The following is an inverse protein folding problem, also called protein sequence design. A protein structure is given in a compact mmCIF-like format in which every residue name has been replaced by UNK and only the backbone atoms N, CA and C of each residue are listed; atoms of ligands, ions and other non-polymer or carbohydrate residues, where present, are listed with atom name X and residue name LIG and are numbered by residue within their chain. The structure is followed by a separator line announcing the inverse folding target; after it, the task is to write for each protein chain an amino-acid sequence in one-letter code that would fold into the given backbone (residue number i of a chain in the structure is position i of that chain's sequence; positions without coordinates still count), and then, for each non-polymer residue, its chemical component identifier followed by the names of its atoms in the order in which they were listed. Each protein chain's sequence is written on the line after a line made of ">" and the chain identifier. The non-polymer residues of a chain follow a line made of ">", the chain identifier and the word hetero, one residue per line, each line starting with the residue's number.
data_IF_088229922999
#
_entry.id   IF_088229922999
#
_cell.length_a   1.000
_cell.length_b   1.000
_cell.length_c   1.000
_cell.angle_alpha   90.00
_cell.angle_beta   90.00
_cell.angle_gamma   90.00
#
_symmetry.space_group_name_H-M   'P 1'
#
loop_
_entity.id
_entity.type
_entity.pdbx_description
1 polymer ?
#
# COMPACT_ATOMS: atom_id res chain seq x y z
N UNK A 1 -6.08 -35.05 -21.96
CA UNK A 1 -6.96 -33.62 -22.27
C UNK A 1 -6.20 -32.57 -21.35
N UNK A 2 -5.54 -31.70 -21.61
CA UNK A 2 -5.67 -31.02 -20.47
C UNK A 2 -5.78 -29.76 -20.80
N UNK A 3 -6.71 -28.92 -20.78
CA UNK A 3 -6.66 -27.53 -20.56
C UNK A 3 -6.19 -27.02 -19.69
N UNK A 4 -5.63 -25.64 -20.34
CA UNK A 4 -5.14 -24.28 -19.32
C UNK A 4 -6.03 -23.90 -18.69
N UNK A 5 -6.22 -23.67 -16.96
CA UNK A 5 -7.10 -22.74 -16.55
C UNK A 5 -6.47 -21.08 -16.59
N UNK A 6 -7.62 -21.03 -17.66
CA UNK A 6 -7.00 -19.63 -17.50
C UNK A 6 -7.65 -18.74 -16.48
N UNK A 7 -6.86 -18.44 -15.25
CA UNK A 7 -7.62 -17.47 -14.01
C UNK A 7 -7.47 -16.19 -14.62
N UNK A 8 -8.54 -15.45 -15.28
CA UNK A 8 -9.08 -14.43 -15.24
C UNK A 8 -9.10 -13.62 -13.97
N UNK A 9 -7.94 -13.27 -13.74
CA UNK A 9 -7.60 -12.29 -12.41
C UNK A 9 -7.57 -10.98 -12.79
N UNK A 10 -8.41 -10.69 -13.79
CA UNK A 10 -8.38 -9.15 -14.17
C UNK A 10 -8.85 -7.88 -13.27
N UNK A 11 -9.18 -8.64 -12.13
CA UNK A 11 -10.01 -7.41 -11.13
C UNK A 11 -9.64 -7.29 -9.67
N UNK A 12 -8.44 -7.78 -9.14
CA UNK A 12 -7.72 -7.40 -8.25
C UNK A 12 -6.67 -5.81 -8.44
N UNK A 13 -7.74 -4.81 -8.78
CA UNK A 13 -6.84 -3.88 -9.34
C UNK A 13 -6.49 -2.92 -7.79
N UNK A 14 -5.21 -2.87 -7.43
CA UNK A 14 -4.83 -1.17 -6.64
C UNK A 14 -5.65 -0.17 -7.51
N UNK A 15 -6.73 0.48 -6.53
CA UNK A 15 -7.19 1.83 -6.99
C UNK A 15 -6.44 2.60 -6.42
N UNK A 16 -6.58 4.04 -7.04
CA UNK A 16 -5.16 5.15 -6.88
C UNK A 16 -6.31 6.29 -6.55
N UNK A 17 -6.38 7.00 -5.82
CA UNK A 17 -7.16 8.22 -5.60
C UNK A 17 -6.40 9.22 -5.40
N UNK A 18 -5.86 10.58 -5.79
CA UNK A 18 -5.51 11.56 -5.94
C UNK A 18 -6.63 12.79 -5.34
N UNK A 19 -6.19 13.32 -4.41
CA UNK A 19 -6.93 14.36 -3.78
C UNK A 19 -6.09 15.66 -3.88
N UNK A 20 -6.67 16.62 -5.11
CA UNK A 20 -6.23 17.98 -5.10
C UNK A 20 -6.03 18.83 -3.83
N UNK A 21 -5.20 19.84 -3.97
CA UNK A 21 -5.12 20.63 -2.55
C UNK A 21 -5.73 21.52 -2.35
N UNK A 22 -6.62 21.57 -1.42
CA UNK A 22 -7.29 22.70 -0.85
C UNK A 22 -7.06 23.93 -1.11
N UNK A 23 -6.96 24.53 -2.10
CA UNK A 23 -6.77 26.34 -2.23
C UNK A 23 -7.71 26.90 -1.51
N UNK A 24 -6.93 28.02 -0.87
CA UNK A 24 -7.12 28.53 0.63
C UNK A 24 -8.04 29.74 -0.28
N UNK A 25 -9.29 30.09 -0.37
CA UNK A 25 -10.37 31.51 -0.66
C UNK A 25 -9.85 31.78 0.66
N UNK A 26 -8.75 33.07 0.04
CA UNK A 26 -8.93 34.48 0.89
C UNK A 26 -10.13 35.26 0.59
N UNK A 27 -10.56 35.33 1.28
CA UNK A 27 -12.16 36.54 1.82
C UNK A 27 -11.04 37.60 1.98
N UNK A 28 -10.77 38.82 1.33
CA UNK A 28 -10.16 40.16 2.15
C UNK A 28 -11.15 41.05 1.31
N UNK A 29 -12.07 41.58 1.91
CA UNK A 29 -12.56 43.24 1.48
C UNK A 29 -12.11 44.13 1.93
N UNK A 30 -11.89 45.13 1.07
CA UNK A 30 -11.25 46.44 1.08
C UNK A 30 -12.00 47.47 0.21
N UNK A 31 -12.62 48.48 0.97
CA UNK A 31 -13.03 49.76 -0.15
C UNK A 31 -12.72 50.62 -0.49
N UNK A 32 -12.70 51.37 -1.50
CA UNK A 32 -13.17 52.40 -1.68
C UNK A 32 -11.53 53.16 -2.10
N UNK A 33 -11.38 53.74 -3.30
CA UNK A 33 -11.45 55.19 -4.01
C UNK A 33 -11.75 55.58 -5.72
N UNK A 34 -12.85 56.44 -5.40
CA UNK A 34 -12.55 57.01 -6.93
C UNK A 34 -11.54 58.02 -7.27
N UNK A 35 -11.25 57.77 -8.52
CA UNK A 35 -10.95 58.52 -9.14
C UNK A 35 -10.97 58.72 -11.03
N UNK A 36 -11.42 59.85 -11.33
CA UNK A 36 -11.22 59.73 -12.78
C UNK A 36 -10.30 60.38 -13.77
N UNK A 37 -9.59 59.86 -14.93
CA UNK A 37 -9.64 60.54 -16.03
C UNK A 37 -9.62 59.29 -17.35
N UNK A 38 -9.96 60.80 -17.94
CA UNK A 38 -10.49 59.73 -19.37
C UNK A 38 -8.82 59.44 -20.07
N UNK A 39 -9.80 58.89 -21.38
CA UNK A 39 -9.06 58.44 -22.78
C UNK A 39 -7.81 58.02 -22.75
N UNK A 40 -7.81 57.00 -23.67
CA UNK A 40 -7.15 56.60 -24.77
C UNK A 40 -7.28 55.20 -24.80
N UNK A 41 -8.49 54.97 -26.49
CA UNK A 41 -8.92 53.79 -26.31
C UNK A 41 -7.22 53.13 -27.58
N UNK A 42 -6.99 51.96 -26.82
CA UNK A 42 -6.25 51.27 -27.65
C UNK A 42 -7.04 49.78 -27.63
N UNK A 43 -7.02 49.45 -28.43
CA UNK A 43 -7.80 47.86 -28.99
C UNK A 43 -6.52 46.95 -28.83
N UNK A 44 -7.31 46.87 -27.04
CA UNK A 44 -6.43 45.66 -26.68
C UNK A 44 -7.60 44.16 -27.53
N UNK A 45 -7.20 43.23 -28.40
CA UNK A 45 -6.95 42.43 -28.79
C UNK A 45 -6.71 41.19 -27.75
N UNK A 46 -8.39 40.68 -26.88
CA UNK A 46 -8.14 39.80 -25.78
C UNK A 46 -8.15 38.61 -26.51
N UNK A 47 -6.64 38.23 -26.79
CA UNK A 47 -6.48 37.02 -27.00
C UNK A 47 -6.56 36.05 -26.09
N UNK A 48 -7.71 35.30 -25.88
CA UNK A 48 -8.18 34.47 -24.98
C UNK A 48 -6.95 33.17 -24.57
N UNK A 49 -6.42 33.55 -23.78
CA UNK A 49 -5.41 32.39 -23.63
C UNK A 49 -5.95 31.38 -22.63
N UNK A 50 -5.85 30.46 -24.02
CA UNK A 50 -6.65 28.82 -23.57
C UNK A 50 -5.42 28.34 -22.80
N UNK A 51 -6.07 28.18 -21.49
CA UNK A 51 -4.73 27.79 -20.76
C UNK A 51 -4.77 26.19 -21.08
N UNK A 52 -3.07 25.63 -21.23
CA UNK A 52 -2.67 24.38 -21.82
C UNK A 52 -3.91 23.27 -21.20
N UNK A 53 -4.79 22.70 -21.56
CA UNK A 53 -5.46 21.54 -21.15
C UNK A 53 -4.50 20.87 -20.61
N UNK A 54 -3.98 20.45 -19.53
CA UNK A 54 -2.94 19.45 -18.86
C UNK A 54 -4.14 17.91 -19.44
N UNK A 55 -4.32 17.06 -20.19
CA UNK A 55 -4.10 16.20 -20.56
C UNK A 55 -4.36 15.25 -19.57
N UNK A 56 -5.11 14.56 -18.80
CA UNK A 56 -5.02 13.44 -17.99
C UNK A 56 -4.05 12.26 -18.48
N UNK A 57 -3.16 12.22 -17.79
CA UNK A 57 -1.95 11.26 -18.19
C UNK A 57 -3.28 10.02 -18.67
N UNK A 58 -1.83 9.53 -19.84
CA UNK A 58 -2.94 7.98 -20.86
C UNK A 58 -3.34 7.62 -19.43
N UNK A 59 -4.20 6.70 -19.71
CA UNK A 59 -4.67 5.36 -18.65
C UNK A 59 -3.28 4.44 -18.68
N UNK A 60 -3.08 3.96 -18.16
CA UNK A 60 -1.77 3.11 -17.73
C UNK A 60 -2.08 1.54 -17.87
N UNK A 61 -2.09 0.86 -18.21
CA UNK A 61 -2.41 -0.56 -18.51
C UNK A 61 -2.88 -0.97 -17.54
N UNK A 62 -4.20 -1.86 -17.18
CA UNK A 62 -4.76 -2.38 -16.31
C UNK A 62 -3.44 -3.71 -15.93
N UNK A 63 -2.52 -2.71 -15.39
CA UNK A 63 -1.29 -4.17 -14.28
C UNK A 63 -2.31 -4.61 -13.18
N UNK A 64 -2.73 -5.97 -13.00
CA UNK A 64 -2.90 -6.45 -11.81
C UNK A 64 -1.58 -6.67 -11.13
N UNK A 65 -1.91 -6.53 -9.46
CA UNK A 65 -0.31 -6.49 -8.74
C UNK A 65 0.05 -8.05 -9.14
N UNK A 66 1.21 -8.18 -8.79
CA UNK A 66 2.05 -9.80 -8.95
C UNK A 66 1.58 -10.43 -8.24
N UNK A 67 1.11 -12.04 -7.79
CA UNK A 67 1.24 -12.52 -7.20
C UNK A 67 2.12 -12.62 -6.60
N UNK A 68 2.12 -13.35 -4.79
CA UNK A 68 2.99 -13.92 -4.14
C UNK A 68 3.23 -15.42 -4.60
N UNK A 69 4.18 -15.88 -4.52
CA UNK A 69 4.63 -17.51 -5.18
C UNK A 69 4.84 -18.11 -3.43
N UNK A 70 5.31 -19.45 -3.45
CA UNK A 70 5.88 -20.18 -2.60
C UNK A 70 6.78 -19.31 -1.53
N UNK A 71 6.37 -19.36 -0.32
CA UNK A 71 7.20 -18.95 1.38
C UNK A 71 7.24 -19.86 2.02
N UNK A 72 8.67 -19.91 3.03
CA UNK A 72 8.77 -20.35 4.20
C UNK A 72 8.25 -19.94 5.06
N UNK A 73 7.10 -20.55 5.99
CA UNK A 73 7.14 -20.47 7.52
C UNK A 73 7.88 -20.95 8.27
N UNK A 74 9.29 -20.41 9.29
CA UNK A 74 9.99 -20.64 9.57
C UNK A 74 9.67 -20.82 11.27
N UNK A 75 8.84 -20.14 11.54
CA UNK A 75 8.32 -20.45 12.77
C UNK A 75 6.70 -19.99 13.16
N UNK A 76 6.20 -19.94 14.10
CA UNK A 76 5.26 -19.27 15.04
C UNK A 76 5.53 -18.81 16.45
N UNK A 77 5.23 -18.24 17.02
CA UNK A 77 6.25 -18.41 18.61
C UNK A 77 4.55 -17.43 19.20
N UNK A 78 4.25 -16.98 20.27
CA UNK A 78 3.54 -16.62 21.55
C UNK A 78 4.25 -15.82 21.76
N UNK A 79 5.71 -15.27 21.88
CA UNK A 79 6.20 -14.26 22.44
C UNK A 79 7.19 -13.82 21.62
N UNK A 80 7.06 -12.55 21.53
CA UNK A 80 7.36 -11.68 19.87
C UNK A 80 8.64 -11.67 19.48
N UNK A 81 9.23 -11.56 20.94
CA UNK A 81 10.77 -11.26 20.63
C UNK A 81 11.66 -13.09 20.53
N UNK A 82 10.86 -13.92 20.08
CA UNK A 82 11.70 -15.44 19.60
C UNK A 82 11.34 -15.16 17.89
N UNK A 83 9.84 -14.60 17.88
CA UNK A 83 9.93 -13.72 15.81
C UNK A 83 11.16 -12.92 15.68
N UNK A 84 11.17 -11.88 16.57
CA UNK A 84 12.26 -11.14 16.30
C UNK A 84 13.76 -11.60 16.04
N UNK A 85 13.88 -12.79 17.18
CA UNK A 85 15.47 -12.92 17.46
C UNK A 85 15.41 -13.76 15.90
N UNK A 86 14.47 -14.71 15.44
CA UNK A 86 14.20 -15.77 14.67
C UNK A 86 14.70 -14.81 13.02
N UNK A 87 13.92 -13.50 12.87
CA UNK A 87 13.79 -12.64 11.47
C UNK A 87 15.14 -12.40 11.46
N UNK A 88 15.80 -11.47 12.78
CA UNK A 88 17.49 -10.95 12.58
C UNK A 88 17.96 -12.14 12.46
N UNK A 89 18.19 -13.40 12.56
CA UNK A 89 19.13 -14.12 12.56
C UNK A 89 18.87 -14.63 11.11
N UNK A 90 17.61 -14.41 10.09
CA UNK A 90 17.39 -14.55 9.07
C UNK A 90 18.09 -13.86 7.63
N UNK A 91 18.01 -11.88 8.41
CA UNK A 91 18.04 -11.18 7.44
C UNK A 91 19.60 -11.11 7.33
N UNK A 92 20.29 -11.48 8.47
CA UNK A 92 21.66 -11.53 8.52
C UNK A 92 22.46 -12.58 7.33
N UNK A 93 21.44 -13.78 7.30
CA UNK A 93 22.00 -14.40 6.37
C UNK A 93 21.38 -13.76 4.55
N UNK A 94 20.96 -12.88 4.54
CA UNK A 94 20.67 -11.71 3.02
C UNK A 94 19.37 -12.57 2.94
N UNK A 95 18.25 -13.46 3.53
CA UNK A 95 17.35 -13.79 3.51
C UNK A 95 16.38 -12.87 3.30
N UNK A 96 15.38 -12.49 2.26
CA UNK A 96 13.79 -11.81 2.83
C UNK A 96 12.95 -12.65 3.85
N UNK A 97 13.47 -12.13 5.25
CA UNK A 97 12.67 -12.80 6.80
C UNK A 97 11.40 -11.73 6.94
N UNK A 98 10.55 -11.97 7.43
CA UNK A 98 9.53 -11.01 8.01
C UNK A 98 8.61 -11.60 8.93
N UNK A 99 8.14 -11.11 10.11
CA UNK A 99 7.21 -11.69 11.16
C UNK A 99 6.31 -10.71 10.92
N UNK A 100 4.97 -11.38 11.06
CA UNK A 100 3.75 -10.50 11.99
C UNK A 100 2.80 -11.17 12.84
N UNK A 101 2.19 -10.94 13.18
CA UNK A 101 0.98 -11.59 14.53
C UNK A 101 -0.50 -11.91 12.86
N UNK A 102 -1.03 -13.42 13.78
CA UNK A 102 -1.94 -13.90 12.97
C UNK A 102 -3.02 -14.09 13.72
N UNK A 103 -4.42 -14.56 13.07
CA UNK A 103 -5.60 -14.35 13.61
C UNK A 103 -5.70 -15.72 14.85
N UNK A 104 -4.55 -16.49 15.12
CA UNK A 104 -4.48 -16.71 16.29
C UNK A 104 -3.57 -16.50 17.59
N UNK A 105 -2.93 -15.16 17.07
CA UNK A 105 -2.07 -14.45 17.96
C UNK A 105 -0.68 -14.86 17.88
N UNK A 106 -0.58 -15.66 17.14
CA UNK A 106 0.72 -15.99 17.03
C UNK A 106 1.69 -15.00 16.30
N UNK A 107 2.61 -14.97 16.90
CA UNK A 107 4.18 -14.12 16.02
C UNK A 107 4.80 -15.29 14.92
N UNK A 108 4.08 -15.39 13.35
CA UNK A 108 4.95 -15.96 12.72
C UNK A 108 5.79 -15.56 11.55
N UNK A 109 7.21 -16.23 11.48
CA UNK A 109 7.83 -15.88 10.45
C UNK A 109 8.08 -16.45 9.09
N UNK A 110 8.13 -15.47 7.92
CA UNK A 110 8.13 -15.79 6.78
C UNK A 110 9.52 -15.59 6.28
N UNK A 111 9.36 -16.70 5.12
CA UNK A 111 10.66 -16.06 4.15
C UNK A 111 10.57 -16.13 3.14
N UNK A 112 11.19 -15.69 2.27
CA UNK A 112 11.24 -15.41 0.85
C UNK A 112 10.17 -15.19 0.11
N UNK A 113 10.24 -15.26 -1.61
CA UNK A 113 9.03 -15.68 -2.47
C UNK A 113 9.86 -16.36 -3.65
N UNK A 114 9.61 -17.77 -3.27
CA UNK A 114 10.12 -18.28 -3.99
C UNK A 114 9.61 -18.97 -5.42
N UNK A 115 10.21 -19.05 -6.92
CA UNK A 115 9.78 -19.48 -7.80
C UNK A 115 8.92 -20.46 -7.97
N UNK A 116 9.31 -22.00 -7.07
CA UNK A 116 8.71 -23.54 -7.23
C UNK A 116 8.60 -23.67 -5.86
N UNK A 117 7.92 -24.92 -5.54
CA UNK A 117 8.25 -25.54 -4.16
C UNK A 117 9.24 -25.99 -3.72
N UNK A 118 10.07 -26.43 -5.15
CA UNK A 118 11.07 -27.47 -5.00
C UNK A 118 12.37 -26.40 -4.38
N UNK A 119 12.07 -24.88 -4.67
CA UNK A 119 13.46 -24.39 -4.60
C UNK A 119 12.98 -23.91 -3.28
N UNK A 120 11.49 -23.25 -2.41
CA UNK A 120 11.59 -23.18 -1.29
C UNK A 120 11.66 -24.16 -0.33
N UNK A 121 11.34 -25.51 -0.80
CA UNK A 121 11.99 -26.95 0.03
C UNK A 121 13.14 -27.06 0.59
N UNK A 122 14.06 -26.62 -0.75
CA UNK A 122 15.78 -26.65 -0.62
C UNK A 122 16.42 -25.76 0.40
N UNK A 123 15.82 -24.73 0.06
CA UNK A 123 16.05 -23.40 0.94
C UNK A 123 15.95 -23.82 2.65
N UNK A 124 14.55 -24.63 2.98
CA UNK A 124 14.01 -24.52 4.17
C UNK A 124 14.93 -25.68 4.73
N UNK A 125 14.82 -27.09 3.77
CA UNK A 125 15.65 -28.01 4.70
C UNK A 125 17.36 -28.03 4.43
N UNK A 126 17.58 -26.53 3.77
CA UNK A 126 19.46 -25.80 4.28
C UNK A 126 19.49 -25.25 5.00
N UNK A 127 18.06 -24.74 5.74
CA UNK A 127 18.30 -23.39 6.95
C UNK A 127 18.16 -24.77 7.99
N UNK A 128 17.49 -25.73 8.08
CA UNK A 128 16.86 -26.56 8.83
C UNK A 128 18.47 -27.52 9.12
N UNK A 129 19.12 -27.81 8.15
CA UNK A 129 20.18 -28.66 8.58
C UNK A 129 21.31 -27.64 9.02
N UNK A 130 20.96 -26.80 8.71
CA UNK A 130 22.31 -25.79 9.27
C UNK A 130 22.15 -25.46 10.74
N UNK A 131 20.54 -25.65 11.34
CA UNK A 131 20.06 -25.44 13.04
C UNK A 131 19.72 -23.99 12.99
N UNK A 132 19.69 -23.35 11.64
CA UNK A 132 18.87 -21.77 11.75
C UNK A 132 17.15 -21.88 12.06
N UNK A 133 16.66 -22.40 11.52
CA UNK A 133 15.36 -23.29 11.98
C UNK A 133 15.10 -24.42 12.71
N UNK A 134 13.83 -24.75 13.37
CA UNK A 134 13.87 -26.08 13.77
C UNK A 134 12.36 -26.66 12.61
N UNK A 135 11.40 -25.97 12.56
CA UNK A 135 10.32 -26.54 11.87
C UNK A 135 10.43 -25.27 10.63
N UNK A 136 9.24 -26.30 9.70
CA UNK A 136 9.02 -25.29 8.65
C UNK A 136 7.75 -25.45 8.41
N UNK A 137 6.67 -25.13 7.50
CA UNK A 137 5.66 -25.04 6.31
C UNK A 137 5.86 -24.05 5.09
N UNK A 138 5.69 -25.35 4.04
CA UNK A 138 5.63 -24.71 2.90
C UNK A 138 4.54 -23.51 2.18
N UNK A 139 4.65 -22.80 1.85
CA UNK A 139 2.94 -21.19 1.79
C UNK A 139 3.09 -21.65 0.56
N UNK A 140 1.79 -22.14 -0.23
CA UNK A 140 1.66 -22.59 -1.85
C UNK A 140 1.31 -20.73 -2.23
N UNK A 141 1.52 -21.11 -3.01
CA UNK A 141 0.52 -19.70 -3.95
C UNK A 141 -1.18 -19.37 -3.27
N UNK A 142 -1.58 -20.39 -3.50
CA UNK A 142 -3.10 -21.23 -3.05
C UNK A 142 -3.45 -21.07 -1.95
N UNK A 143 -2.68 -20.69 -0.52
CA UNK A 143 -2.92 -20.49 0.97
C UNK A 143 -2.88 -19.14 0.94
N UNK A 144 -2.75 -17.75 0.09
CA UNK A 144 -2.91 -16.69 0.30
C UNK A 144 -4.00 -16.16 -0.54
N UNK A 145 -5.14 -15.41 0.66
CA UNK A 145 -6.56 -14.67 0.27
C UNK A 145 -6.45 -14.30 -1.22
N UNK A 146 -5.56 -13.47 -2.00
CA UNK A 146 -5.72 -13.24 -3.25
C UNK A 146 -6.01 -14.61 -3.91
N UNK A 147 -5.40 -15.48 -4.22
CA UNK A 147 -6.22 -17.11 -4.88
C UNK A 147 -7.01 -17.69 -3.85
N UNK A 148 -7.23 -17.84 -2.86
CA UNK A 148 -8.65 -18.44 -2.29
C UNK A 148 -9.49 -17.64 -2.74
N UNK A 149 -9.65 -16.56 -3.13
CA UNK A 149 -10.55 -15.67 -2.85
C UNK A 149 -11.10 -14.67 -4.63
N UNK A 150 -10.00 -15.35 -5.24
CA UNK A 150 -9.95 -15.43 -7.23
C UNK A 150 -11.61 -15.68 -7.70
N UNK A 151 -12.22 -16.92 -6.97
CA UNK A 151 -13.00 -17.07 -7.81
C UNK A 151 -14.21 -16.76 -6.89
N UNK A 152 -14.75 -16.14 -5.61
CA UNK A 152 -15.42 -15.67 -4.91
C UNK A 152 -15.53 -13.97 -4.59
N UNK A 153 -14.69 -13.23 -5.74
CA UNK A 153 -15.14 -12.30 -6.23
C UNK A 153 -14.38 -10.99 -5.66
N UNK A 154 -13.91 -10.22 -5.71
CA UNK A 154 -12.68 -9.48 -5.08
C UNK A 154 -13.14 -8.57 -4.36
N UNK A 155 -14.70 -8.72 -3.64
CA UNK A 155 -14.81 -7.84 -2.55
C UNK A 155 -14.72 -9.07 -0.93
N UNK A 156 -14.28 -10.11 -1.33
CA UNK A 156 -13.63 -10.85 -0.13
C UNK A 156 -12.04 -10.73 -0.05
N UNK A 157 -11.69 -10.50 -1.02
CA UNK A 157 -9.93 -9.92 -1.04
C UNK A 157 -10.23 -8.99 -0.03
N UNK A 158 -10.68 -7.97 -0.79
CA UNK A 158 -10.18 -6.38 0.31
C UNK A 158 -10.85 -6.77 1.03
N UNK A 159 -12.09 -7.01 1.78
CA UNK A 159 -12.13 -7.39 3.09
C UNK A 159 -11.34 -7.78 4.18
N UNK A 160 -10.40 -8.97 3.70
CA UNK A 160 -9.21 -9.78 4.17
C UNK A 160 -8.04 -8.66 4.36
N UNK A 161 -7.54 -7.77 3.26
CA UNK A 161 -6.76 -6.23 3.14
C UNK A 161 -7.03 -5.94 4.85
N UNK A 162 -8.28 -5.65 4.64
CA UNK A 162 -8.71 -4.17 5.10
C UNK A 162 -8.22 -5.02 6.94
N UNK A 163 -9.07 -6.27 7.08
CA UNK A 163 -8.41 -7.27 8.33
C UNK A 163 -7.06 -7.22 8.64
N UNK A 164 -6.38 -7.67 7.61
CA UNK A 164 -5.12 -7.38 8.17
C UNK A 164 -4.31 -5.99 8.41
N UNK A 165 -4.96 -4.76 7.87
CA UNK A 165 -4.51 -3.89 7.75
C UNK A 165 -5.09 -3.28 9.36
N UNK A 166 -6.03 -3.57 9.71
CA UNK A 166 -6.59 -3.49 11.29
C UNK A 166 -5.94 -4.45 12.08
N UNK A 167 -5.11 -4.87 12.34
CA UNK A 167 -4.24 -5.45 13.50
C UNK A 167 -3.11 -4.71 13.52
N UNK A 168 -2.55 -3.85 12.66
CA UNK A 168 -1.22 -3.18 12.78
C UNK A 168 -2.08 -1.41 13.39
N UNK A 169 -2.88 -1.15 13.88
CA UNK A 169 -3.92 -0.15 14.50
C UNK A 169 -2.55 -0.25 15.89
N UNK A 170 -2.66 0.89 16.57
CA UNK A 170 -1.31 1.12 17.40
C UNK A 170 0.46 0.53 17.45
N UNK A 171 0.60 0.12 16.01
CA UNK A 171 2.05 -0.01 16.07
C UNK A 171 2.54 1.22 15.79
N UNK A 172 3.93 1.55 16.65
CA UNK A 172 4.79 2.87 16.26
C UNK A 172 4.95 3.15 15.03
N UNK A 173 5.24 3.77 14.52
CA UNK A 173 5.61 5.09 12.86
C UNK A 173 7.28 4.24 13.40
N UNK A 174 7.84 3.75 12.35
CA UNK A 174 9.61 4.12 12.12
C UNK A 174 9.73 4.37 10.58
N UNK A 175 10.62 5.28 10.87
CA UNK A 175 10.86 5.45 8.90
C UNK A 175 11.82 3.78 8.52
N UNK A 176 11.44 3.79 7.50
CA UNK A 176 11.78 2.37 6.65
C UNK A 176 11.79 1.49 7.43
N UNK A 177 10.79 1.22 8.11
CA UNK A 177 10.04 0.23 9.13
C UNK A 177 8.73 -0.12 8.00
N UNK A 178 9.03 -2.00 8.39
CA UNK A 178 8.24 -2.96 7.79
C UNK A 178 7.53 -3.84 8.86
N UNK A 179 8.09 -3.76 10.49
CA UNK A 179 7.85 -5.14 10.77
C UNK A 179 7.02 -4.44 12.37
N UNK A 180 6.24 -5.23 13.44
CA UNK A 180 5.44 -4.43 14.04
C UNK A 180 6.58 -4.44 15.07
N UNK A 181 7.73 -5.07 15.35
CA UNK A 181 8.77 -4.71 16.22
C UNK A 181 9.01 -3.20 16.33
N UNK A 182 9.81 -3.23 14.78
CA UNK A 182 10.50 -1.72 15.18
C UNK A 182 9.48 -0.74 14.47
N UNK A 183 8.33 -0.85 13.77
CA UNK A 183 7.01 -0.21 13.57
C UNK A 183 7.43 0.02 12.08
N UNK A 184 6.51 0.70 11.33
CA UNK A 184 6.21 0.75 9.76
C UNK A 184 6.13 2.34 9.35
N UNK A 185 6.84 2.14 8.34
CA UNK A 185 6.31 3.52 7.59
C UNK A 185 5.03 3.83 7.08
N UNK A 186 4.66 4.04 5.63
CA UNK A 186 3.12 4.59 5.36
C UNK A 186 3.07 3.73 4.59
N UNK A 187 4.51 3.17 3.55
CA UNK A 187 4.17 2.59 2.69
C UNK A 187 5.05 0.94 2.65
N UNK A 188 5.53 1.04 3.99
CA UNK A 188 5.99 -0.41 4.28
C UNK A 188 5.02 -0.66 4.99
N UNK A 189 3.96 -0.20 5.65
CA UNK A 189 2.97 -0.74 5.93
C UNK A 189 2.11 -1.47 5.48
N UNK A 190 1.52 -0.47 3.87
CA UNK A 190 0.56 -1.25 2.83
C UNK A 190 1.01 -2.22 2.37
N UNK A 191 2.68 -2.21 2.05
CA UNK A 191 3.33 -3.30 1.62
C UNK A 191 2.83 -4.86 1.93
N UNK A 192 3.64 -4.67 3.76
CA UNK A 192 3.09 -5.86 4.30
C UNK A 192 1.63 -6.08 4.32
N UNK A 193 0.77 -5.47 4.31
CA UNK A 193 -0.60 -6.31 4.52
C UNK A 193 -1.17 -6.70 2.99
N UNK A 194 -0.57 -6.11 1.72
CA UNK A 194 -1.12 -6.86 0.76
C UNK A 194 0.16 -7.85 0.37
N UNK A 195 1.51 -8.16 1.25
CA UNK A 195 2.33 -9.29 1.01
C UNK A 195 1.08 -10.32 1.65
N UNK A 196 0.70 -10.32 3.07
CA UNK A 196 0.17 -10.93 3.75
C UNK A 196 -0.94 -11.35 2.71
N UNK A 197 -1.34 -10.88 2.50
CA UNK A 197 -2.73 -11.53 1.26
C UNK A 197 -2.46 -12.16 0.28
N UNK A 198 -1.08 -12.08 -0.25
CA UNK A 198 -0.60 -13.04 -1.25
C UNK A 198 0.15 -11.72 -2.74
N UNK A 199 0.00 -10.31 -2.55
CA UNK A 199 0.08 -9.36 -3.65
C UNK A 199 1.18 -8.70 -3.22
N UNK A 200 2.13 -8.07 -4.53
CA UNK A 200 3.44 -7.77 -4.09
C UNK A 200 2.67 -6.61 -4.26
N UNK A 201 3.74 -5.48 -3.68
CA UNK A 201 3.58 -4.51 -3.81
C UNK A 201 5.06 -3.75 -3.69
N UNK A 202 5.62 -2.31 -4.43
CA UNK A 202 6.81 -1.99 -4.29
C UNK A 202 6.90 -1.31 -2.97
N UNK A 203 8.38 -0.90 -2.46
CA UNK A 203 8.83 -0.58 -0.97
C UNK A 203 8.24 0.55 -0.86
N UNK A 204 8.47 1.57 -1.94
CA UNK A 204 8.03 3.27 -1.71
C UNK A 204 6.80 3.74 -2.22
N UNK A 205 6.26 4.66 -1.53
CA UNK A 205 4.49 5.53 -1.67
C UNK A 205 5.04 5.63 -3.55
N UNK A 206 5.67 6.57 -3.55
CA UNK A 206 5.89 6.78 -5.02
C UNK A 206 6.10 5.94 -6.17
N UNK A 207 6.35 4.64 -5.58
CA UNK A 207 6.60 3.17 -6.63
C UNK A 207 5.15 2.36 -6.59
N UNK A 208 4.41 2.54 -5.51
CA UNK A 208 3.24 1.86 -5.38
C UNK A 208 2.46 2.85 -5.95
N UNK A 209 2.41 4.32 -6.08
CA UNK A 209 1.69 5.05 -6.97
C UNK A 209 1.68 4.72 -8.26
N UNK A 210 2.87 4.69 -8.81
CA UNK A 210 3.03 3.67 -10.49
C UNK A 210 2.55 2.21 -10.45
N UNK A 211 1.84 1.55 -9.48
CA UNK A 211 1.62 0.13 -10.21
C UNK A 211 -0.25 0.32 -9.93
N UNK A 212 -0.91 -0.54 -10.43
CA UNK A 212 -2.33 -0.68 -10.23
C UNK A 212 -3.23 0.10 -11.11
N UNK A 213 -4.22 0.65 -10.87
CA UNK A 213 -5.18 1.26 -11.90
C UNK A 213 -5.50 2.48 -11.10
N UNK A 214 -5.24 3.78 -11.53
CA UNK A 214 -6.10 5.03 -10.78
C UNK A 214 -7.57 4.97 -11.38
N UNK A 215 -8.25 5.52 -10.21
CA UNK A 215 -9.99 5.50 -10.14
C UNK A 215 -10.11 6.90 -9.49
N UNK A 216 -11.10 7.67 -9.61
CA UNK A 216 -11.69 8.69 -9.21
C UNK A 216 -12.18 8.51 -7.66
N UNK A 217 -12.17 9.69 -6.95
CA UNK A 217 -12.81 9.61 -5.58
C UNK A 217 -13.97 8.97 -5.64
N UNK A 218 -14.93 8.84 -6.30
CA UNK A 218 -16.32 8.32 -5.93
C UNK A 218 -16.08 6.67 -7.23
N UNK A 219 -15.19 6.21 -7.19
CA UNK A 219 -15.24 4.48 -7.75
C UNK A 219 -14.44 3.79 -6.77
N UNK A 220 -13.60 5.08 -5.62
CA UNK A 220 -12.94 4.06 -4.27
C UNK A 220 -13.72 3.01 -3.83
N UNK A 221 -13.14 1.95 -3.51
CA UNK A 221 -13.56 0.86 -2.85
C UNK A 221 -12.93 0.70 -1.97
N UNK A 222 -13.22 0.09 -0.71
CA UNK A 222 -12.37 -0.33 0.59
C UNK A 222 -11.04 -1.46 0.08
N UNK A 223 -10.12 -1.16 0.80
CA UNK A 223 -8.79 -1.55 0.01
C UNK A 223 -7.86 -1.09 -0.63
N UNK A 224 -8.50 0.01 -1.21
CA UNK A 224 -7.76 0.92 -2.06
C UNK A 224 -6.61 1.27 -1.43
N UNK A 225 -5.67 1.78 -2.56
CA UNK A 225 -4.60 2.60 -1.73
C UNK A 225 -4.82 4.24 -1.93
N UNK A 226 -4.82 5.21 -1.30
CA UNK A 226 -5.01 6.83 -1.14
C UNK A 226 -3.61 7.25 -0.80
N UNK A 227 -3.69 7.98 -1.90
CA UNK A 227 -1.63 8.92 -2.02
C UNK A 227 -1.96 10.21 -1.83
N UNK A 228 -1.01 10.45 -1.24
CA UNK A 228 -1.01 11.90 -0.82
C UNK A 228 0.56 12.72 -1.39
N UNK A 229 0.62 13.97 -1.26
CA UNK A 229 1.31 14.95 -1.74
C UNK A 229 1.66 15.77 -0.37
N UNK A 230 1.92 15.35 1.02
CA UNK A 230 2.08 15.89 2.06
C UNK A 230 3.46 16.87 2.22
N UNK A 231 4.24 16.94 0.99
CA UNK A 231 5.59 17.71 1.09
C UNK A 231 5.01 19.05 0.04
N UNK A 232 4.29 18.89 -0.27
CA UNK A 232 4.18 20.31 -1.53
C UNK A 232 4.59 19.43 -2.91
N UNK A 233 4.67 20.12 -3.86
CA UNK A 233 5.54 20.00 -4.80
C UNK A 233 4.94 18.99 -6.08
N UNK A 234 3.36 18.22 -5.52
CA UNK A 234 2.84 17.56 -6.48
C UNK A 234 3.10 15.27 -6.67
N UNK A 235 4.41 15.95 -5.75
CA UNK A 235 4.85 14.26 -5.65
C UNK A 235 4.45 13.95 -4.34
N UNK A 236 3.93 12.37 -4.65
CA UNK A 236 3.61 11.34 -3.66
C UNK A 236 4.41 11.04 -3.07
N UNK A 237 4.13 11.64 -1.75
CA UNK A 237 4.87 11.28 -0.44
C UNK A 237 4.50 10.31 0.89
N UNK A 238 2.53 10.24 0.43
CA UNK A 238 2.24 9.16 1.37
C UNK A 238 1.51 8.10 0.72
N UNK A 239 0.75 7.60 1.82
CA UNK A 239 -0.06 6.32 1.66
C UNK A 239 -0.78 5.99 2.73
N UNK A 240 -1.94 5.59 2.14
CA UNK A 240 -2.70 4.71 3.10
C UNK A 240 -3.65 3.61 2.74
N UNK A 241 -4.15 3.00 3.65
CA UNK A 241 -5.28 1.83 3.10
C UNK A 241 -6.77 2.29 2.91
N UNK A 242 -7.62 2.86 2.16
CA UNK A 242 -8.95 2.71 2.48
C UNK A 242 -9.55 2.39 3.26
N UNK A 243 -10.73 2.83 4.21
CA UNK A 243 -11.85 1.51 5.11
C UNK A 243 -12.69 2.00 4.58
N UNK A 244 -13.40 2.29 3.74
CA UNK A 244 -14.83 3.22 3.20
C UNK A 244 -14.84 4.53 3.66
N UNK A 245 -16.08 5.16 3.20
CA UNK A 245 -16.52 6.26 3.81
C UNK A 245 -15.57 7.55 3.49
N UNK A 246 -15.29 8.14 4.82
CA UNK A 246 -14.11 9.27 5.05
C UNK A 246 -12.86 8.67 5.01
N UNK A 247 -12.65 7.26 5.55
CA UNK A 247 -11.71 6.91 6.43
C UNK A 247 -10.68 6.02 5.80
N UNK A 248 -9.60 6.43 6.09
CA UNK A 248 -8.30 5.19 5.55
C UNK A 248 -7.75 5.17 6.62
N UNK A 249 -6.73 3.84 6.52
CA UNK A 249 -5.69 3.32 7.80
C UNK A 249 -4.05 4.18 7.06
N UNK A 250 -3.51 4.27 7.86
CA UNK A 250 -1.88 4.60 7.72
C UNK A 250 -1.00 4.22 8.91
N UNK A 251 -0.11 4.57 8.55
CA UNK A 251 1.32 5.02 9.54
C UNK A 251 1.56 6.64 9.35
N UNK A 252 1.57 7.44 9.93
CA UNK A 252 1.43 8.92 9.95
C UNK A 252 2.78 9.27 10.07
N UNK A 253 3.36 9.36 11.19
CA UNK A 253 4.57 10.27 11.13
C UNK A 253 5.44 9.43 12.66
N UNK A 254 6.63 9.86 12.64
CA UNK A 254 7.27 9.66 13.67
C UNK A 254 6.13 10.61 15.21
N UNK A 255 6.22 9.47 16.01
CA UNK A 255 5.51 9.99 17.44
C UNK A 255 4.60 9.35 17.44
N UNK A 256 3.48 8.95 16.51
CA UNK A 256 2.38 8.09 16.27
C UNK A 256 2.03 7.43 15.89
N UNK A 257 1.33 6.38 16.30
CA UNK A 257 1.33 4.80 15.88
C UNK A 257 0.21 5.01 14.60
N UNK A 258 0.22 3.66 14.07
CA UNK A 258 -0.86 3.18 13.23
C UNK A 258 -2.28 3.98 13.62
N UNK A 259 -2.68 4.61 12.78
CA UNK A 259 -4.35 4.50 13.11
C UNK A 259 -5.00 4.80 11.78
N UNK A 260 -6.46 5.31 12.13
CA UNK A 260 -7.27 6.12 11.33
C UNK A 260 -7.04 7.53 10.89
N UNK A 261 -7.60 8.30 9.83
CA UNK A 261 -7.43 8.92 9.42
C UNK A 261 -8.72 9.40 8.59
N UNK A 262 -9.40 10.76 8.56
CA UNK A 262 -10.26 11.29 7.53
C UNK A 262 -9.56 11.80 6.34
N UNK A 263 -10.60 11.26 5.14
CA UNK A 263 -9.82 12.12 3.56
C UNK A 263 -10.27 13.53 3.95
N UNK A 264 -11.48 13.99 4.64
CA UNK A 264 -11.71 15.14 4.51
C UNK A 264 -10.57 16.25 5.70
N UNK A 265 -10.13 15.53 6.22
CA UNK A 265 -8.74 16.31 6.75
C UNK A 265 -8.05 17.38 6.13
N UNK A 266 -7.69 18.47 7.04
CA UNK A 266 -7.04 19.66 6.07
C UNK A 266 -5.98 19.06 5.93
N UNK A 267 -4.82 18.59 6.54
CA UNK A 267 -3.85 17.98 6.24
C UNK A 267 -3.84 16.92 5.25
N UNK A 268 -4.50 16.20 4.55
CA UNK A 268 -4.18 14.97 3.74
C UNK A 268 -5.36 15.54 2.51
#
# INVERSE_FOLDING_TARGET
>A
MNQPISASLAHAGVRLALRPPAWKRAAGGGRVALAVCLTLLALCSCAKQTRPRVEPPAARPKAALPQLRYAIQAGAFKNIDNAVRLTGRLLAQKLQAYHFIDESGFYKVRIGNFPSREEAAQEAERLRSAGVIEDYFLIAPGDYAAAMYADAGEARLRREIIRTAERFIGVPYRWGGESTVDGFDCSGLTMVVYQLNGLELPRTSADQWRTGRPVGPHEMSQGDLVFFSTRGGGRVSHVGIYLGGDTFLHAPSRGNPIQTASLSSDYY
#
